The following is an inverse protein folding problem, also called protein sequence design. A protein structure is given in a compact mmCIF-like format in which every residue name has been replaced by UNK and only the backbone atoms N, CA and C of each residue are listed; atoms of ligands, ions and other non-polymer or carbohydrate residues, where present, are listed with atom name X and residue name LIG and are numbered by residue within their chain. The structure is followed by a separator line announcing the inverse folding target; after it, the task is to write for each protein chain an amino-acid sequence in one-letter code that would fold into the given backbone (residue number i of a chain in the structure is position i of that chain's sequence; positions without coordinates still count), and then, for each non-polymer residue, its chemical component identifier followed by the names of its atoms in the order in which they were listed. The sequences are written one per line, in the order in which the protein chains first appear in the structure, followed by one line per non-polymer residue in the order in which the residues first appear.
data_IF_855823141322
#
_entry.id   IF_855823141322
#
_cell.length_a   1.000
_cell.length_b   1.000
_cell.length_c   1.000
_cell.angle_alpha   90.00
_cell.angle_beta   90.00
_cell.angle_gamma   90.00
#
_symmetry.space_group_name_H-M   'P 1'
#
loop_
_entity.id
_entity.type
_entity.pdbx_description
1 polymer ?
#
# COMPACT_ATOMS: atom_id res chain seq x y z
N UNK A 1 -3.23 21.76 -9.23
CA UNK A 1 -2.04 20.63 -9.69
C UNK A 1 -2.65 20.37 -11.28
N UNK A 2 -1.67 20.47 -12.33
CA UNK A 2 -2.24 19.87 -13.81
C UNK A 2 -2.78 18.31 -13.58
N UNK A 3 -3.33 18.29 -14.37
CA UNK A 3 -3.81 16.96 -14.24
C UNK A 3 -3.23 15.42 -14.60
N UNK A 4 -1.99 16.33 -15.74
CA UNK A 4 -0.86 15.40 -15.32
C UNK A 4 0.20 15.24 -14.64
N UNK A 5 0.12 16.13 -13.71
CA UNK A 5 0.54 15.83 -12.62
C UNK A 5 0.21 15.10 -11.50
N UNK A 6 -1.28 14.75 -11.58
CA UNK A 6 -2.04 14.04 -10.57
C UNK A 6 -1.81 12.45 -11.01
N UNK A 7 -1.70 12.25 -12.39
CA UNK A 7 -1.56 11.01 -12.67
C UNK A 7 0.11 10.33 -12.80
N UNK A 8 0.57 11.42 -12.81
CA UNK A 8 2.46 11.01 -12.44
C UNK A 8 2.55 10.12 -10.78
N UNK A 9 1.87 11.40 -10.02
CA UNK A 9 2.05 10.81 -8.54
C UNK A 9 0.90 9.63 -8.31
N UNK A 10 0.05 9.35 -9.53
CA UNK A 10 -0.54 8.33 -9.00
C UNK A 10 -0.17 7.06 -9.49
N UNK A 11 0.66 7.28 -10.77
CA UNK A 11 1.51 6.19 -11.04
C UNK A 11 2.76 6.10 -10.56
N UNK A 12 3.82 6.83 -9.66
CA UNK A 12 4.37 6.64 -8.83
C UNK A 12 4.37 6.26 -7.30
N UNK A 13 3.12 6.40 -6.88
CA UNK A 13 2.26 5.97 -5.48
C UNK A 13 1.95 4.36 -5.51
N UNK A 14 1.71 3.99 -7.29
CA UNK A 14 0.85 2.86 -7.07
C UNK A 14 2.41 1.92 -7.44
N UNK A 15 3.24 2.59 -8.46
CA UNK A 15 4.34 1.23 -8.46
C UNK A 15 5.40 1.71 -6.82
N UNK A 16 5.35 2.39 -5.87
CA UNK A 16 6.18 2.21 -4.70
C UNK A 16 5.02 1.25 -3.42
N UNK A 17 3.70 1.21 -3.82
CA UNK A 17 2.63 0.62 -3.06
C UNK A 17 3.03 -0.78 -3.64
N UNK A 18 3.14 -0.99 -5.12
CA UNK A 18 3.29 -2.53 -5.86
C UNK A 18 4.76 -2.98 -5.73
N UNK A 19 5.43 -2.44 -5.37
CA UNK A 19 6.80 -2.76 -4.57
C UNK A 19 6.72 -3.50 -3.23
N UNK A 20 5.99 -2.38 -2.59
CA UNK A 20 6.18 -2.92 -1.37
C UNK A 20 5.14 -3.85 -0.64
N UNK A 21 4.04 -4.36 -1.50
CA UNK A 21 3.16 -5.67 -1.85
C UNK A 21 4.32 -6.66 -2.13
N UNK A 22 5.08 -6.70 -3.17
CA UNK A 22 6.01 -7.46 -3.64
C UNK A 22 7.11 -7.87 -2.87
N UNK A 23 7.36 -6.99 -1.81
CA UNK A 23 8.46 -7.63 -0.98
C UNK A 23 8.22 -8.31 0.34
N UNK A 24 6.93 -7.70 0.83
CA UNK A 24 5.83 -8.20 1.74
C UNK A 24 5.50 -9.96 1.45
N UNK A 25 5.06 -9.95 0.17
CA UNK A 25 5.01 -11.07 0.04
C UNK A 25 5.48 -12.36 -0.55
N UNK A 26 6.65 -11.46 -0.75
CA UNK A 26 8.16 -12.40 -0.64
C UNK A 26 8.73 -13.05 1.06
N UNK A 27 9.00 -11.95 1.42
CA UNK A 27 9.18 -12.38 2.61
C UNK A 27 7.98 -13.62 3.53
N UNK A 28 7.01 -12.88 3.38
CA UNK A 28 6.07 -14.07 3.66
C UNK A 28 5.68 -15.49 3.42
N UNK A 29 5.60 -15.29 2.22
CA UNK A 29 5.10 -16.43 1.72
C UNK A 29 6.78 -17.49 0.92
N UNK A 30 8.01 -17.03 1.22
CA UNK A 30 8.63 -17.76 1.20
C UNK A 30 9.02 -18.15 -0.24
N UNK A 31 8.59 -17.71 -1.30
CA UNK A 31 8.85 -17.85 -2.49
C UNK A 31 9.07 -16.40 -3.51
N UNK A 32 9.09 -16.60 -5.26
CA UNK A 32 9.14 -15.79 -5.64
C UNK A 32 7.84 -15.03 -6.33
N UNK A 33 7.07 -14.43 -5.45
CA UNK A 33 5.74 -14.33 -6.38
C UNK A 33 5.66 -13.02 -7.93
N UNK A 34 4.58 -12.82 -8.53
CA UNK A 34 5.15 -12.37 -9.47
C UNK A 34 5.02 -11.33 -9.50
N UNK A 35 5.72 -10.19 -10.08
CA UNK A 35 5.58 -8.53 -9.57
C UNK A 35 4.09 -8.01 -9.94
N UNK A 36 3.64 -8.15 -11.05
CA UNK A 36 2.41 -8.30 -11.63
C UNK A 36 1.31 -8.43 -10.60
N UNK A 37 1.31 -9.68 -10.05
CA UNK A 37 0.40 -9.81 -8.88
C UNK A 37 0.09 -8.67 -7.44
N UNK A 38 1.39 -7.80 -7.42
CA UNK A 38 1.57 -6.83 -6.40
C UNK A 38 0.92 -5.69 -7.30
N UNK A 39 1.44 -5.39 -8.25
CA UNK A 39 0.80 -4.02 -8.87
C UNK A 39 -0.76 -4.19 -9.45
N UNK A 40 -1.37 -5.58 -9.30
CA UNK A 40 -3.14 -5.71 -9.24
C UNK A 40 -3.50 -5.36 -8.19
N UNK A 41 -2.75 -6.17 -7.20
CA UNK A 41 -3.08 -5.77 -5.89
C UNK A 41 -3.32 -4.59 -5.10
N UNK A 42 -1.65 -3.63 -5.59
CA UNK A 42 -2.16 -2.44 -5.35
C UNK A 42 -2.80 -1.50 -6.21
N UNK A 43 -3.55 -1.61 -7.50
CA UNK A 43 -4.30 -0.93 -8.17
C UNK A 43 -5.72 -1.05 -7.54
N UNK A 44 -6.50 -2.34 -7.31
CA UNK A 44 -7.56 -2.67 -7.02
C UNK A 44 -7.09 -2.15 -5.49
N UNK A 45 -6.61 -2.30 -4.61
CA UNK A 45 -6.23 -1.80 -3.16
C UNK A 45 -6.76 0.05 -3.23
N UNK A 46 -5.99 1.08 -4.09
CA UNK A 46 -5.80 1.90 -4.62
C UNK A 46 -7.33 2.65 -5.44
N UNK A 47 -8.21 1.68 -6.24
CA UNK A 47 -9.11 2.14 -6.65
C UNK A 47 -10.17 1.92 -4.86
N UNK A 48 -10.42 0.86 -4.20
CA UNK A 48 -11.12 0.16 -3.32
C UNK A 48 -11.42 1.37 -2.54
N UNK A 49 -9.75 2.20 -1.96
CA UNK A 49 -9.97 3.22 -1.36
C UNK A 49 -10.27 4.50 -2.02
N UNK A 50 -10.13 4.91 -3.21
CA UNK A 50 -10.94 6.04 -3.58
C UNK A 50 -12.32 5.80 -3.97
N UNK A 51 -12.59 4.83 -3.75
CA UNK A 51 -14.29 4.20 -3.96
C UNK A 51 -14.86 4.75 -2.41
N UNK A 52 -14.41 4.12 -1.27
CA UNK A 52 -14.63 3.60 -0.18
C UNK A 52 -13.79 4.41 1.18
N UNK A 53 -13.05 4.97 0.99
CA UNK A 53 -11.98 5.95 2.14
C UNK A 53 -12.60 7.47 2.59
N UNK A 54 -13.99 7.32 2.18
CA UNK A 54 -15.19 8.13 3.25
C UNK A 54 -15.21 7.39 4.11
N UNK A 55 -15.33 5.72 4.47
CA UNK A 55 -15.72 5.31 5.61
C UNK A 55 -14.88 5.53 6.43
N UNK A 56 -13.71 5.98 6.19
CA UNK A 56 -12.54 6.12 7.24
C UNK A 56 -13.23 7.23 8.05
N UNK A 57 -13.68 7.95 8.15
CA UNK A 57 -14.21 8.90 9.05
C UNK A 57 -14.98 8.73 10.21
N UNK A 58 -15.48 7.89 10.21
CA UNK A 58 -16.50 6.61 11.09
C UNK A 58 -14.77 6.33 12.48
N UNK A 59 -15.17 7.12 13.25
CA UNK A 59 -14.27 6.81 14.70
C UNK A 59 -13.98 5.33 14.58
N UNK A 60 -12.92 4.46 15.10
CA UNK A 60 -12.22 3.18 14.76
C UNK A 60 -13.27 1.95 13.64
N UNK A 61 -14.30 2.39 13.67
CA UNK A 61 -15.18 1.65 12.91
C UNK A 61 -14.30 1.93 11.35
N UNK A 62 -14.34 2.95 10.67
CA UNK A 62 -13.95 3.21 9.46
C UNK A 62 -12.16 2.38 9.07
N UNK A 63 -11.11 2.84 9.75
CA UNK A 63 -10.13 2.57 9.92
C UNK A 63 -10.15 0.73 9.60
N UNK A 64 -10.92 0.07 10.46
CA UNK A 64 -11.43 -1.17 10.96
C UNK A 64 -11.57 -2.06 9.32
N UNK A 65 -12.73 -1.67 8.78
CA UNK A 65 -13.47 -2.08 7.69
C UNK A 65 -12.47 -1.77 6.42
N UNK A 66 -11.71 -0.75 6.43
CA UNK A 66 -10.92 -0.17 5.37
C UNK A 66 -9.33 -1.30 5.60
N UNK A 67 -8.86 -1.43 7.16
CA UNK A 67 -7.96 -2.76 7.01
C UNK A 67 -8.61 -4.38 6.58
N UNK A 68 -9.56 -4.81 6.98
CA UNK A 68 -10.54 -5.56 6.85
C UNK A 68 -10.08 -5.95 4.86
N UNK A 69 -11.11 -5.16 4.42
CA UNK A 69 -10.58 -4.88 3.01
C UNK A 69 -9.51 -4.73 2.35
N UNK A 70 -8.75 -3.84 2.73
CA UNK A 70 -6.96 -4.30 2.25
C UNK A 70 -6.44 -5.78 2.30
N UNK A 71 -6.76 -6.03 3.92
CA UNK A 71 -7.08 -7.25 3.69
C UNK A 71 -7.22 -8.35 2.92
N UNK A 72 -8.03 -8.15 2.62
CA UNK A 72 -9.28 -8.95 2.09
C UNK A 72 -8.68 -8.88 0.22
N UNK A 73 -8.19 -7.65 -0.06
CA UNK A 73 -8.08 -7.55 -1.53
C UNK A 73 -6.43 -8.31 -1.73
N UNK A 74 -5.23 -7.99 -0.76
CA UNK A 74 -4.10 -8.74 -0.59
C UNK A 74 -4.45 -10.47 -0.39
N UNK A 75 -5.84 -11.33 0.41
CA UNK A 75 -5.89 -12.44 -0.18
C UNK A 75 -6.68 -12.89 -0.83
N UNK A 76 -7.52 -12.11 -1.81
CA UNK A 76 -7.92 -12.42 -2.80
C UNK A 76 -6.87 -12.83 -3.95
N UNK A 77 -6.13 -11.78 -4.20
CA UNK A 77 -4.61 -11.92 -4.82
C UNK A 77 -3.72 -12.83 -4.66
N UNK A 78 -3.08 -12.91 -3.68
CA UNK A 78 -2.18 -13.95 -3.11
C UNK A 78 -2.80 -15.33 -2.40
N UNK A 79 -2.32 -16.46 -2.89
CA UNK A 79 -2.68 -18.15 -2.00
C UNK A 79 -2.40 -17.92 -0.42
N UNK A 80 -2.88 -18.28 0.34
CA UNK A 80 -2.73 -18.68 2.29
C UNK A 80 -3.75 -18.28 3.02
N UNK A 81 -4.67 -17.85 2.44
CA UNK A 81 -5.81 -17.40 3.45
C UNK A 81 -5.11 -15.89 4.62
N UNK A 82 -6.61 -15.64 5.29
CA UNK A 82 -6.45 -14.46 5.99
C UNK A 82 -5.08 -14.27 6.55
N UNK A 83 -4.96 -14.80 7.77
CA UNK A 83 -3.54 -14.92 8.15
C UNK A 83 -1.93 -14.36 7.74
N UNK A 84 -1.66 -15.24 6.17
CA UNK A 84 -0.90 -14.28 5.34
C UNK A 84 -0.91 -13.65 4.81
N UNK A 85 -2.27 -13.45 4.34
CA UNK A 85 -2.35 -11.97 4.06
C UNK A 85 -2.59 -10.64 4.57
N UNK A 86 -2.98 -10.88 6.34
CA UNK A 86 -2.59 -10.19 6.75
C UNK A 86 -0.86 -9.91 7.45
N UNK A 87 0.11 -10.82 7.25
CA UNK A 87 1.28 -10.76 7.34
C UNK A 87 2.18 -10.33 5.98
N UNK A 88 1.23 -10.47 5.09
CA UNK A 88 1.87 -9.57 3.87
C UNK A 88 1.51 -8.35 3.88
N UNK A 89 0.28 -7.70 4.48
CA UNK A 89 -0.13 -6.26 4.53
C UNK A 89 1.06 -6.02 5.51
N UNK A 90 1.10 -6.75 6.85
CA UNK A 90 2.02 -5.90 7.69
C UNK A 90 3.25 -5.63 6.81
N UNK A 91 4.11 -6.82 6.43
CA UNK A 91 5.67 -6.95 5.88
C UNK A 91 5.54 -5.68 4.96
N UNK A 92 4.61 -5.16 4.08
CA UNK A 92 4.29 -4.83 3.01
C UNK A 92 4.20 -3.28 3.70
N UNK A 93 3.64 -2.97 4.73
CA UNK A 93 3.64 -1.45 5.26
C UNK A 93 5.03 -1.05 5.99
N UNK A 94 5.31 -2.19 6.60
CA UNK A 94 7.09 -1.85 7.23
C UNK A 94 8.15 -1.06 5.78
N UNK A 95 8.02 -2.12 4.64
CA UNK A 95 8.78 -2.42 3.64
C UNK A 95 8.74 -0.64 2.73
N UNK A 96 7.16 -0.27 2.60
CA UNK A 96 7.05 1.19 1.96
C UNK A 96 7.52 2.21 2.78
N UNK A 97 7.58 2.41 4.34
CA UNK A 97 8.03 3.20 5.22
C UNK A 97 9.48 2.97 4.70
N UNK A 98 10.02 1.98 4.32
CA UNK A 98 11.50 2.12 4.17
C UNK A 98 11.94 2.32 2.71
N UNK A 99 11.23 2.02 1.79
CA UNK A 99 10.98 2.82 0.51
C UNK A 99 10.68 4.35 0.35
N UNK A 100 9.74 5.08 1.25
CA UNK A 100 9.45 6.22 1.24
C UNK A 100 10.38 7.38 1.98
N UNK A 101 11.35 6.60 3.18
CA UNK A 101 12.54 7.15 3.70
C UNK A 101 13.57 7.09 3.08
N UNK A 102 13.85 5.94 1.88
CA UNK A 102 15.04 6.45 0.90
C UNK A 102 14.37 7.83 -0.03
N UNK A 103 13.17 7.36 -0.48
CA UNK A 103 12.58 8.32 -1.51
C UNK A 103 12.66 10.01 -0.98
N UNK A 104 12.49 10.01 0.46
CA UNK A 104 12.73 11.56 0.75
C UNK A 104 14.51 11.62 1.05
N UNK A 105 15.15 10.82 1.69
CA UNK A 105 16.55 11.09 1.40
C UNK A 105 17.38 11.57 0.35
N UNK A 106 16.67 10.99 -1.15
CA UNK A 106 16.95 11.49 -2.53
C UNK A 106 16.00 12.62 -3.04
N UNK A 107 15.71 13.24 -2.11
CA UNK A 107 14.16 14.59 -1.88
C UNK A 107 13.49 14.67 -2.87
N UNK A 108 12.69 13.27 -3.23
CA UNK A 108 11.86 13.03 -4.04
C UNK A 108 10.66 12.99 -3.36
N UNK A 109 10.45 12.81 -2.42
CA UNK A 109 9.30 13.05 -1.13
C UNK A 109 9.24 13.38 -0.01
N UNK A 110 8.46 14.72 0.70
CA UNK A 110 8.77 15.27 1.93
C UNK A 110 8.43 14.53 3.10
N UNK A 111 8.42 14.02 3.79
CA UNK A 111 8.31 13.03 5.02
C UNK A 111 7.25 14.61 5.77
N UNK A 112 7.12 15.53 5.54
CA UNK A 112 5.92 16.45 6.33
C UNK A 112 4.93 15.90 5.63
N UNK A 113 5.12 15.28 4.76
CA UNK A 113 3.44 14.45 3.93
C UNK A 113 3.09 13.07 4.49
N UNK A 114 4.17 12.55 5.50
CA UNK A 114 3.77 11.33 5.91
C UNK A 114 3.45 11.79 7.15
N UNK A 115 3.14 12.63 7.63
CA UNK A 115 1.84 12.81 9.08
C UNK A 115 3.03 12.70 10.69
N UNK A 116 4.50 13.24 10.67
CA UNK A 116 4.97 13.38 11.55
C UNK A 116 4.85 14.48 11.91
N UNK A 117 4.84 14.87 12.93
CA UNK A 117 4.32 16.30 13.30
C UNK A 117 5.82 16.60 13.71
N UNK A 118 6.55 17.75 13.90
CA UNK A 118 7.92 18.52 14.39
C UNK A 118 8.99 18.12 13.79
N UNK A 119 8.92 17.97 12.37
CA UNK A 119 9.88 18.55 11.06
C UNK A 119 9.85 19.91 10.49
#
# INVERSE_FOLDING_TARGET
MAPIDGLIVGVVSLLVGALAIHIGAKIVLRKDPAFGDAVVAAAVGALAYALLGFIGGIPVVGPVLLLVLWIGIVNWRYPGGWIRAAGIGFAAWLAAIVLLWVLSLANLVELSALGIPGV
#
